data_IF_935531642832
#
_entry.id   IF_935531642832
#
_cell.length_a   1.000
_cell.length_b   1.000
_cell.length_c   1.000
_cell.angle_alpha   90.00
_cell.angle_beta   90.00
_cell.angle_gamma   90.00
#
_symmetry.space_group_name_H-M   'P 1'
#
loop_
_entity.id
_entity.type
_entity.pdbx_description
1 polymer ?
#
# COMPACT_ATOMS: atom_id res chain seq x y z
N UNK A 1 2.21 -42.89 19.78
CA UNK A 1 2.36 -42.33 18.80
C UNK A 1 1.51 -42.60 17.69
N UNK A 2 0.21 -43.01 17.44
CA UNK A 2 -0.25 -42.09 16.28
C UNK A 2 -1.24 -41.14 16.40
N UNK A 3 -1.49 -40.52 17.92
CA UNK A 3 -2.13 -39.29 18.10
C UNK A 3 -1.04 -38.28 17.77
N UNK A 4 0.35 -38.34 17.98
CA UNK A 4 1.28 -37.16 18.20
C UNK A 4 1.15 -36.93 16.55
N UNK A 5 0.91 -37.77 15.32
CA UNK A 5 1.32 -37.78 14.14
C UNK A 5 0.27 -36.68 13.57
N UNK A 6 -1.38 -37.14 13.84
CA UNK A 6 -2.34 -36.30 13.77
C UNK A 6 -2.12 -35.08 14.28
N UNK A 7 -1.42 -34.48 15.65
CA UNK A 7 -1.70 -33.41 15.83
C UNK A 7 -0.44 -32.16 14.90
N UNK A 8 0.79 -32.97 14.96
CA UNK A 8 1.56 -32.31 13.70
C UNK A 8 1.31 -32.11 12.30
N UNK A 9 0.29 -33.10 12.10
CA UNK A 9 -0.36 -32.77 10.62
C UNK A 9 -1.44 -31.66 10.22
N UNK A 10 -2.54 -31.34 11.50
CA UNK A 10 -3.17 -30.23 11.86
C UNK A 10 -2.55 -28.55 12.03
N UNK A 11 -1.54 -29.39 13.20
CA UNK A 11 -0.43 -27.69 13.12
C UNK A 11 0.36 -27.63 11.71
N UNK A 12 0.42 -28.57 10.91
CA UNK A 12 1.36 -28.09 9.42
C UNK A 12 0.05 -27.29 8.52
N UNK A 13 -1.16 -27.94 8.54
CA UNK A 13 -2.08 -27.56 7.86
C UNK A 13 -2.67 -25.89 8.53
N UNK A 14 -2.16 -25.84 9.29
CA UNK A 14 -2.64 -24.40 10.00
C UNK A 14 -1.25 -23.31 9.74
N UNK A 15 -0.20 -23.88 9.34
CA UNK A 15 0.85 -23.14 8.97
C UNK A 15 1.03 -22.90 7.35
N UNK A 16 0.63 -23.91 6.19
CA UNK A 16 0.38 -23.65 4.67
C UNK A 16 -0.62 -22.86 4.56
N UNK A 17 -2.06 -22.86 5.68
CA UNK A 17 -3.06 -21.76 5.38
C UNK A 17 -2.80 -20.63 5.05
N UNK A 18 -1.86 -19.93 5.82
CA UNK A 18 -1.44 -18.90 5.86
C UNK A 18 -0.52 -18.57 4.28
N UNK A 19 -0.59 -18.88 3.68
CA UNK A 19 0.13 -18.46 2.59
C UNK A 19 -0.64 -18.01 1.32
N UNK A 20 -1.99 -17.69 1.73
CA UNK A 20 -2.71 -16.81 0.73
C UNK A 20 -2.17 -15.83 0.59
N UNK A 21 -0.74 -15.71 -0.02
CA UNK A 21 -0.62 -14.22 -0.81
C UNK A 21 -1.33 -14.07 -1.98
N UNK A 22 -2.33 -13.40 -1.87
CA UNK A 22 -3.55 -13.04 -3.17
C UNK A 22 -2.19 -12.11 -3.61
N UNK A 23 -1.73 -13.00 -4.81
CA UNK A 23 -0.58 -12.39 -5.78
C UNK A 23 -1.13 -11.47 -6.89
N UNK A 24 -2.99 -11.66 -7.18
CA UNK A 24 -3.70 -11.33 -8.35
C UNK A 24 -3.71 -9.52 -8.22
N UNK A 25 -3.64 -8.84 -6.86
CA UNK A 25 -3.74 -7.40 -6.66
C UNK A 25 -2.65 -6.75 -7.02
N UNK A 26 -1.57 -7.63 -6.78
CA UNK A 26 -0.24 -6.99 -6.77
C UNK A 26 0.73 -7.46 -8.01
N UNK A 27 0.13 -7.57 -8.80
CA UNK A 27 0.10 -7.92 -10.65
C UNK A 27 -0.87 -6.94 -11.49
N UNK A 28 -1.41 -6.14 -10.77
CA UNK A 28 -2.42 -5.58 -11.24
C UNK A 28 -1.95 -3.91 -12.19
N UNK A 29 -0.28 -3.68 -11.46
CA UNK A 29 0.19 -2.06 -11.43
C UNK A 29 1.60 -2.21 -12.36
N UNK A 30 1.22 -1.64 -13.83
CA UNK A 30 2.65 -1.77 -14.37
C UNK A 30 3.47 -0.62 -13.98
N UNK A 31 4.41 -0.63 -13.49
CA UNK A 31 5.67 -0.14 -13.12
C UNK A 31 6.91 -0.63 -14.07
N UNK A 32 7.52 0.05 -14.40
CA UNK A 32 9.10 0.19 -14.89
C UNK A 32 9.32 1.50 -14.40
N UNK A 33 10.90 1.13 -13.67
CA UNK A 33 11.77 2.05 -12.63
C UNK A 33 12.10 3.36 -13.81
N UNK A 34 12.87 2.99 -14.95
CA UNK A 34 13.27 3.55 -16.07
C UNK A 34 12.03 4.31 -16.95
N UNK A 35 10.76 4.08 -16.75
CA UNK A 35 9.63 4.17 -18.02
C UNK A 35 9.08 5.41 -16.89
N UNK A 36 8.86 4.87 -16.28
CA UNK A 36 8.04 5.43 -14.93
C UNK A 36 7.79 7.21 -14.76
N UNK A 37 9.18 7.91 -14.64
CA UNK A 37 8.71 9.20 -14.40
C UNK A 37 8.92 10.10 -15.85
N UNK A 38 8.81 9.15 -17.26
CA UNK A 38 8.41 10.10 -18.48
C UNK A 38 6.81 9.67 -18.51
N UNK A 39 6.62 8.87 -18.02
CA UNK A 39 4.93 8.55 -18.58
C UNK A 39 4.46 9.30 -17.79
N UNK A 40 4.22 9.28 -16.31
CA UNK A 40 3.64 9.53 -15.46
C UNK A 40 3.42 10.94 -16.00
N UNK A 41 4.32 11.53 -16.04
CA UNK A 41 4.54 13.29 -16.38
C UNK A 41 3.24 13.40 -18.20
N UNK A 42 3.44 12.32 -18.74
CA UNK A 42 2.58 12.36 -20.06
C UNK A 42 1.09 12.05 -19.92
N UNK A 43 0.76 11.55 -18.58
CA UNK A 43 -0.21 11.15 -18.22
C UNK A 43 -1.05 11.82 -17.69
N UNK A 44 -0.30 13.00 -16.66
CA UNK A 44 -0.22 14.00 -15.74
C UNK A 44 0.29 15.11 -15.89
N UNK A 45 -0.14 15.98 -16.77
CA UNK A 45 0.91 16.73 -17.18
C UNK A 45 0.70 17.83 -15.84
N UNK A 46 0.11 17.84 -15.38
CA UNK A 46 -0.06 18.51 -14.09
C UNK A 46 1.15 18.61 -13.00
N UNK A 47 1.72 17.25 -13.13
CA UNK A 47 2.86 16.69 -12.72
C UNK A 47 4.62 17.52 -13.48
N UNK A 48 4.43 18.92 -12.72
CA UNK A 48 6.01 19.15 -13.42
C UNK A 48 7.05 19.66 -12.77
N UNK A 49 6.64 19.20 -11.27
CA UNK A 49 7.78 19.66 -10.41
C UNK A 49 8.99 18.65 -10.54
N UNK A 50 9.70 18.42 -10.40
CA UNK A 50 11.12 17.22 -10.35
C UNK A 50 10.60 16.13 -9.75
N UNK A 51 10.51 15.09 -9.82
CA UNK A 51 10.23 13.77 -9.21
C UNK A 51 11.34 13.25 -8.45
N UNK A 52 11.70 13.00 -7.12
CA UNK A 52 12.97 12.95 -6.25
C UNK A 52 13.01 11.96 -6.10
N UNK A 53 11.49 11.18 -5.52
CA UNK A 53 11.43 9.36 -5.00
C UNK A 53 10.28 8.84 -6.23
N UNK A 54 10.31 7.53 -6.29
CA UNK A 54 9.12 7.36 -7.20
C UNK A 54 9.14 5.95 -6.94
N UNK A 55 8.07 4.59 -6.68
CA UNK A 55 8.04 3.70 -6.45
C UNK A 55 6.69 2.84 -6.44
N UNK A 56 6.60 1.88 -6.25
CA UNK A 56 5.22 0.94 -5.94
C UNK A 56 4.81 1.33 -4.76
N UNK A 57 3.39 1.59 -4.37
CA UNK A 57 2.67 1.70 -3.00
C UNK A 57 1.90 0.30 -2.96
N UNK A 58 1.51 0.28 -1.20
CA UNK A 58 0.65 -0.31 -0.83
C UNK A 58 -0.25 0.70 -0.08
N UNK A 59 -1.23 1.24 -0.47
CA UNK A 59 -2.52 2.34 0.29
C UNK A 59 -3.66 1.89 0.63
N UNK A 60 -3.69 2.35 1.82
CA UNK A 60 -5.16 2.29 3.03
C UNK A 60 -5.19 3.70 2.59
N UNK A 61 -6.83 4.05 2.60
CA UNK A 61 -7.28 5.17 2.67
C UNK A 61 -8.64 5.29 3.09
N UNK A 62 -8.17 6.36 4.37
CA UNK A 62 -9.87 5.96 5.51
C UNK A 62 -10.05 7.59 6.10
N UNK A 63 -11.04 7.88 6.60
CA UNK A 63 -11.37 8.99 7.50
C UNK A 63 -10.92 8.90 8.14
N UNK A 64 -10.52 10.61 9.02
CA UNK A 64 -9.47 10.66 10.37
C UNK A 64 -10.39 9.86 11.98
N UNK A 65 -9.18 9.16 12.13
CA UNK A 65 -10.26 8.30 13.44
C UNK A 65 -10.81 6.84 13.07
N UNK A 66 -10.82 6.74 11.81
CA UNK A 66 -10.74 5.05 11.50
C UNK A 66 -9.80 4.50 11.21
N UNK A 67 -9.33 3.28 11.41
CA UNK A 67 -8.49 2.55 11.18
C UNK A 67 -8.48 1.40 10.35
N UNK A 68 -9.91 1.59 9.94
CA UNK A 68 -10.26 0.83 8.46
C UNK A 68 -10.16 1.28 7.11
N UNK A 69 -9.69 1.11 6.07
CA UNK A 69 -9.81 1.99 5.35
C UNK A 69 -9.88 1.00 3.66
N UNK A 70 -10.21 1.89 2.69
CA UNK A 70 -9.81 1.00 0.98
C UNK A 70 -8.82 0.76 0.84
N UNK A 71 -8.20 -0.01 0.24
CA UNK A 71 -7.20 -0.68 0.11
C UNK A 71 -6.75 -0.46 -1.51
N UNK A 72 -5.53 0.14 -2.14
CA UNK A 72 -5.09 0.09 -3.54
C UNK A 72 -3.60 -0.64 -3.15
N UNK A 73 -3.68 -1.24 -4.29
CA UNK A 73 -1.93 -1.03 -4.52
C UNK A 73 -1.63 0.40 -5.49
N UNK A 74 -0.53 0.90 -5.66
CA UNK A 74 -0.61 2.08 -6.34
C UNK A 74 1.16 2.02 -6.75
N UNK A 75 1.34 3.00 -7.49
CA UNK A 75 2.26 3.54 -7.94
C UNK A 75 2.11 5.15 -6.84
N UNK A 76 3.40 5.64 -6.47
CA UNK A 76 3.76 6.96 -6.22
C UNK A 76 5.23 7.93 -7.24
N UNK A 77 4.88 9.00 -7.22
CA UNK A 77 6.07 9.76 -7.44
C UNK A 77 5.60 10.82 -6.29
N UNK A 78 7.04 11.63 -5.62
CA UNK A 78 7.36 12.42 -4.92
C UNK A 78 8.29 13.79 -5.69
N UNK A 79 7.41 14.17 -4.96
CA UNK A 79 8.21 15.94 -5.86
C UNK A 79 8.15 16.43 -4.73
N UNK A 80 9.17 17.94 -4.50
CA UNK A 80 9.00 19.03 -3.90
C UNK A 80 8.01 19.75 -3.15
N UNK A 81 6.51 19.29 -3.68
CA UNK A 81 5.40 19.99 -3.52
C UNK A 81 4.68 19.35 -2.53
N UNK A 82 4.54 18.06 -2.77
CA UNK A 82 3.84 16.78 -2.81
C UNK A 82 4.02 15.65 -3.14
N UNK A 83 3.20 14.48 -2.62
CA UNK A 83 3.18 13.05 -2.73
C UNK A 83 1.78 12.81 -3.86
N UNK A 84 2.14 12.45 -5.46
CA UNK A 84 1.35 11.88 -6.00
C UNK A 84 1.31 10.46 -5.99
N UNK A 85 -0.22 9.72 -5.89
CA UNK A 85 -0.09 8.17 -5.65
C UNK A 85 -1.48 8.11 -7.02
N UNK A 86 -0.87 6.97 -7.58
CA UNK A 86 -1.27 6.39 -9.00
C UNK A 86 -1.75 4.96 -9.02
N UNK A 87 -3.13 5.02 -9.65
CA UNK A 87 -3.32 3.52 -10.22
C UNK A 87 -2.79 3.50 -11.68
N UNK A 88 -3.35 1.92 -12.25
CA UNK A 88 -3.41 1.71 -13.31
C UNK A 88 -4.66 1.61 -13.90
N UNK A 89 -4.89 1.88 -14.77
CA UNK A 89 -5.76 1.60 -15.96
C UNK A 89 -5.50 0.75 -17.06
N UNK A 90 -5.68 -0.72 -16.67
CA UNK A 90 -4.99 -1.51 -17.97
C UNK A 90 -6.37 -1.59 -19.05
N UNK A 91 -7.12 -0.63 -19.28
CA UNK A 91 -8.18 -0.33 -20.27
C UNK A 91 -7.41 0.74 -21.03
N UNK A 92 -7.70 1.78 -20.10
CA UNK A 92 -7.23 3.46 -20.97
C UNK A 92 -5.18 3.04 -21.40
N UNK A 93 -4.71 2.19 -20.66
CA UNK A 93 -3.15 2.12 -20.56
C UNK A 93 -2.67 3.19 -19.81
N UNK A 94 -2.93 3.99 -19.21
CA UNK A 94 -2.33 5.06 -18.42
C UNK A 94 -2.43 4.97 -16.58
N UNK A 95 -1.81 5.99 -16.50
CA UNK A 95 -2.19 5.95 -15.19
C UNK A 95 -3.19 7.07 -14.52
N UNK A 96 -3.85 7.16 -13.29
CA UNK A 96 -4.84 7.49 -12.88
C UNK A 96 -4.89 7.44 -11.42
N UNK A 97 -5.00 9.10 -10.94
CA UNK A 97 -5.29 9.49 -9.87
C UNK A 97 -5.91 9.11 -8.55
N UNK A 98 -5.08 8.47 -7.78
CA UNK A 98 -5.98 7.79 -6.74
C UNK A 98 -6.11 8.89 -5.48
N UNK A 99 -4.87 9.62 -5.03
CA UNK A 99 -4.22 10.58 -4.16
C UNK A 99 -3.36 11.13 -4.59
N UNK A 100 -3.69 12.89 -4.23
CA UNK A 100 -2.53 13.76 -4.45
C UNK A 100 -2.13 14.07 -3.12
N UNK A 101 -1.09 14.56 -2.43
CA UNK A 101 -0.68 14.87 -0.93
C UNK A 101 -0.15 16.35 -0.86
N UNK A 102 -0.81 17.57 -0.94
CA UNK A 102 -0.39 18.33 -0.92
C UNK A 102 0.56 19.25 0.60
N UNK A 103 2.03 19.11 0.34
CA UNK A 103 2.42 19.10 1.82
C UNK A 103 2.07 20.36 2.97
N UNK A 104 1.88 21.39 1.58
CA UNK A 104 1.07 22.59 2.26
C UNK A 104 -0.12 22.35 3.33
N UNK A 105 -0.57 21.15 2.67
CA UNK A 105 -2.31 21.61 3.29
C UNK A 105 -1.69 19.94 4.20
N UNK A 106 -0.96 19.26 4.90
CA UNK A 106 -0.73 18.01 4.90
C UNK A 106 -0.92 18.76 6.59
N UNK A 107 -1.37 18.36 7.84
CA UNK A 107 -1.34 18.23 8.82
C UNK A 107 -0.30 17.87 10.17
N UNK A 108 -0.35 16.28 9.77
CA UNK A 108 0.27 15.31 10.24
C UNK A 108 0.95 14.49 9.78
N UNK A 109 1.86 14.07 9.86
CA UNK A 109 2.87 12.46 9.64
C UNK A 109 3.34 11.78 10.76
N UNK A 110 3.26 10.60 10.60
CA UNK A 110 3.67 9.53 11.47
C UNK A 110 4.60 8.23 10.53
N UNK A 111 5.71 7.47 11.13
CA UNK A 111 6.02 6.35 10.77
C UNK A 111 5.47 5.29 11.96
N UNK A 112 4.97 4.32 11.17
CA UNK A 112 4.97 3.03 12.33
C UNK A 112 5.03 1.93 11.88
N UNK A 113 6.04 1.13 12.64
CA UNK A 113 6.21 -0.25 12.22
C UNK A 113 5.84 -1.33 13.03
N UNK A 114 5.01 -2.14 11.86
CA UNK A 114 4.16 -3.02 12.79
C UNK A 114 4.87 -4.80 12.20
N UNK A 115 5.82 -5.43 12.93
CA UNK A 115 6.46 -6.62 12.39
C UNK A 115 7.22 -6.19 11.74
N UNK A 116 7.00 -6.71 10.37
CA UNK A 116 8.15 -6.73 8.83
C UNK A 116 7.37 -5.49 8.11
N UNK A 117 6.07 -4.45 8.30
CA UNK A 117 6.43 -3.45 7.41
C UNK A 117 5.93 -2.46 8.28
N UNK A 118 6.40 -1.05 7.49
CA UNK A 118 6.42 -0.06 7.98
C UNK A 118 5.08 0.97 7.09
N UNK A 119 4.31 1.61 7.96
CA UNK A 119 3.54 2.34 7.40
C UNK A 119 3.66 3.76 7.34
N UNK A 120 4.07 5.16 6.72
CA UNK A 120 4.18 5.86 6.62
C UNK A 120 2.38 6.43 6.32
N UNK A 121 2.29 7.27 7.77
CA UNK A 121 0.85 7.46 7.75
C UNK A 121 0.61 9.12 7.66
N UNK A 122 -0.04 9.71 6.57
CA UNK A 122 -0.15 11.01 6.36
C UNK A 122 -2.10 11.23 6.56
N UNK A 123 -1.91 12.30 7.44
CA UNK A 123 -3.57 12.69 7.80
C UNK A 123 -3.46 14.53 7.32
N UNK A 124 -4.55 14.45 6.41
CA UNK A 124 -4.59 15.30 5.97
C UNK A 124 -6.21 16.29 6.79
N UNK A 125 -7.08 16.85 6.71
CA UNK A 125 -8.26 17.52 7.68
C UNK A 125 -9.64 16.42 7.30
N UNK A 126 -9.67 15.56 6.32
CA UNK A 126 -10.66 14.95 5.90
C UNK A 126 -10.02 13.82 5.40
N UNK A 127 -9.04 13.52 5.14
CA UNK A 127 -8.19 11.98 5.03
C UNK A 127 -7.42 11.65 5.59
N UNK A 128 -7.26 10.28 6.37
CA UNK A 128 -6.14 9.49 6.77
C UNK A 128 -5.88 8.56 6.05
N UNK A 129 -4.32 8.62 5.29
CA UNK A 129 -3.75 7.37 5.07
C UNK A 129 -2.58 6.81 5.31
N UNK A 130 -2.37 5.64 4.97
CA UNK A 130 -1.47 4.90 5.50
C UNK A 130 -0.48 4.35 4.10
N UNK A 131 0.78 4.97 3.50
CA UNK A 131 1.24 4.14 2.81
C UNK A 131 2.70 3.49 3.13
N UNK A 132 3.09 2.32 2.34
CA UNK A 132 3.94 1.41 2.08
C UNK A 132 4.82 1.42 0.91
N UNK A 133 5.71 1.99 0.92
CA UNK A 133 6.51 1.85 -0.36
C UNK A 133 6.98 -0.15 -0.29
N UNK A 134 6.81 -0.42 -1.80
CA UNK A 134 6.95 -1.68 -2.28
C UNK A 134 8.22 -2.07 -3.09
N UNK A 135 9.03 -2.86 -3.19
CA UNK A 135 10.02 -2.83 -4.33
C UNK A 135 9.56 -3.04 -5.52
N UNK A 136 10.18 -3.05 -6.55
CA UNK A 136 9.95 -2.97 -7.86
C UNK A 136 8.74 -4.10 -8.47
N UNK A 137 9.26 -5.37 -7.56
CA UNK A 137 8.49 -6.11 -8.40
C UNK A 137 7.30 -6.13 -7.69
N UNK A 138 6.27 -5.25 -6.45
CA UNK A 138 5.76 -5.53 -6.04
C UNK A 138 5.35 -6.53 -4.63
N UNK A 139 5.97 -7.47 -4.51
CA UNK A 139 6.50 -8.33 -3.86
C UNK A 139 6.24 -8.30 -2.44
N UNK A 140 6.90 -7.08 -2.05
CA UNK A 140 6.94 -7.11 -0.56
C UNK A 140 7.32 -5.64 -0.34
N UNK A 141 7.18 -5.27 1.04
CA UNK A 141 7.26 -3.66 1.53
C UNK A 141 8.62 -3.54 1.63
N UNK A 142 9.09 -2.57 1.29
CA UNK A 142 10.23 -1.82 1.59
C UNK A 142 10.09 -0.84 1.86
N UNK A 143 10.97 -1.50 3.60
CA UNK A 143 10.69 -0.62 4.58
C UNK A 143 12.00 0.96 4.81
N UNK A 144 12.88 0.39 4.29
CA UNK A 144 14.20 1.56 3.94
C UNK A 144 13.23 2.42 2.81
N UNK A 145 12.88 2.28 1.34
CA UNK A 145 12.31 3.24 1.09
C UNK A 145 11.27 3.59 1.70
N UNK A 146 10.06 2.91 2.27
CA UNK A 146 8.84 4.08 3.24
C UNK A 146 9.78 5.12 4.56
N UNK A 147 11.20 4.53 4.93
CA UNK A 147 11.45 5.31 5.85
C UNK A 147 11.96 6.48 5.05
N UNK A 148 12.98 6.26 4.07
CA UNK A 148 12.88 7.73 3.18
C UNK A 148 12.06 8.58 2.28
N UNK A 149 10.94 7.91 2.15
CA UNK A 149 9.42 8.42 2.11
C UNK A 149 9.54 9.75 3.31
N UNK A 150 9.23 9.05 4.84
CA UNK A 150 8.85 9.70 5.47
C UNK A 150 9.69 10.90 6.08
N UNK A 151 11.58 10.46 6.21
CA UNK A 151 12.09 11.48 6.43
C UNK A 151 12.61 12.53 4.95
N UNK A 152 12.16 11.89 4.35
CA UNK A 152 11.86 13.56 2.93
C UNK A 152 10.85 14.64 3.71
N UNK A 153 9.48 13.89 3.97
CA UNK A 153 8.52 14.37 3.86
C UNK A 153 8.48 15.49 5.36
N UNK A 154 9.06 14.36 6.15
CA UNK A 154 9.76 15.38 7.55
C UNK A 154 10.19 16.30 7.11
N UNK A 155 11.60 16.39 6.33
CA UNK A 155 12.20 17.99 6.05
C UNK A 155 12.05 19.16 5.32
N UNK A 156 10.04 18.60 4.95
CA UNK A 156 9.32 19.74 4.53
C UNK A 156 8.67 20.00 5.59
N UNK A 157 8.94 20.52 6.94
CA UNK A 157 8.40 20.65 7.89
C UNK A 157 6.73 20.23 8.83
N UNK A 158 6.32 19.32 8.46
CA UNK A 158 4.77 18.95 8.21
C UNK A 158 5.35 18.04 10.02
N UNK A 159 4.50 18.09 10.48
CA UNK A 159 4.39 18.14 12.12
C UNK A 159 4.56 17.04 12.70
N UNK A 160 5.28 16.02 13.00
CA UNK A 160 5.38 14.34 13.66
C UNK A 160 4.97 14.16 14.31
N UNK A 161 3.87 13.00 14.40
CA UNK A 161 3.17 12.42 15.69
C UNK A 161 3.54 11.46 16.18
N UNK A 162 3.14 10.38 17.12
CA UNK A 162 3.29 9.19 17.10
C UNK A 162 1.81 8.73 16.56
N UNK A 163 1.89 7.57 15.72
CA UNK A 163 0.86 7.01 15.53
C UNK A 163 -0.09 6.40 16.20
N UNK A 164 -1.41 6.47 16.03
CA UNK A 164 -2.40 6.04 16.95
C UNK A 164 -3.30 4.42 16.63
N UNK A 165 -2.26 3.56 15.73
CA UNK A 165 -1.92 2.49 15.22
C UNK A 165 -2.19 1.95 14.06
N UNK A 166 -2.06 0.71 13.74
CA UNK A 166 -2.26 0.02 12.54
C UNK A 166 -3.63 0.41 11.57
N UNK A 167 -3.25 0.77 10.33
CA UNK A 167 -4.25 1.16 9.75
C UNK A 167 -4.71 -0.54 9.26
N UNK A 168 -5.52 -0.83 8.59
CA UNK A 168 -5.72 -2.13 8.00
C UNK A 168 -6.90 -1.79 6.58
N UNK A 169 -6.53 -2.85 5.27
CA UNK A 169 -7.60 -2.82 4.75
C UNK A 169 -8.84 -3.86 5.38
N UNK A 170 -9.80 -3.42 4.95
CA UNK A 170 -11.23 -4.03 4.59
C UNK A 170 -10.92 -5.82 4.94
N UNK A 171 -11.83 -6.42 6.03
CA UNK A 171 -11.84 -7.73 5.89
C UNK A 171 -12.04 -8.25 4.67
N UNK A 172 -11.02 -9.11 3.99
CA UNK A 172 -11.72 -10.09 2.89
C UNK A 172 -12.95 -10.50 2.73
N UNK A 173 -13.52 -10.92 1.87
CA UNK A 173 -14.88 -10.98 2.09
C UNK A 173 -14.85 -13.19 2.29
N UNK A 174 -15.34 -13.48 3.28
CA UNK A 174 -15.56 -15.05 3.60
C UNK A 174 -15.74 -15.60 3.08
N UNK A 175 -14.82 -16.47 2.77
CA UNK A 175 -15.14 -17.64 1.52
C UNK A 175 -16.78 -18.88 1.75
N UNK A 176 -17.33 -18.49 0.88
CA UNK A 176 -18.78 -19.31 0.63
C UNK A 176 -17.95 -20.96 0.51
N UNK A 177 -18.55 -21.84 1.29
CA UNK A 177 -18.33 -23.11 1.19
C UNK A 177 -19.58 -23.13 0.38
N UNK A 178 -19.79 -23.73 -0.63
CA UNK A 178 -21.32 -24.40 -1.48
C UNK A 178 -20.91 -25.82 -1.78
N UNK A 179 -21.16 -27.17 -0.67
CA UNK A 179 -21.32 -28.20 -1.26
C UNK A 179 -21.83 -28.16 -2.12
N UNK A 180 -21.23 -29.25 -3.49
CA UNK A 180 -22.05 -30.17 -4.25
C UNK A 180 -22.20 -31.28 -3.67
N UNK A 181 -23.12 -31.82 -3.48
CA UNK A 181 -23.60 -33.08 -3.43
C UNK A 181 -23.70 -33.93 -5.09
N UNK A 182 -22.96 -35.14 -5.39
CA UNK A 182 -23.18 -35.63 -6.55
C UNK A 182 -23.65 -37.20 -6.10
N UNK A 183 -24.93 -37.20 -6.31
CA UNK A 183 -25.32 -38.58 -6.42
C UNK A 183 -25.14 -39.62 -6.91
N UNK A 184 -24.88 -40.93 -6.90
CA UNK A 184 -24.56 -41.78 -7.19
C UNK A 184 -25.46 -42.69 -8.17
#
# INVERSE_FOLDING_TARGET
>A
MRYLASTILMGLMALLSGCNTTPYDKATIYYDRTQFPAQIVKDDPSLSDPILQHGRCSLIVSTPGSNTGSYYFCTYALTAKGLYVQGWDAKALKYEEIMHVDFATLRKISLASFLRTNQLQLTEERRQSALSACIDEGGYIDTAATERLFETIKGKGVAVVKSEGMMNPPAPPSPVFVPIIIPR
#
